data_IF_179047567082
#
_entry.id   IF_179047567082
#
_cell.length_a   1.000
_cell.length_b   1.000
_cell.length_c   1.000
_cell.angle_alpha   90.00
_cell.angle_beta   90.00
_cell.angle_gamma   90.00
#
_symmetry.space_group_name_H-M   'P 1'
#
loop_
_entity.id
_entity.type
_entity.pdbx_description
1 polymer ?
#
# COMPACT_ATOMS: atom_id res chain seq x y z
N UNK A 1 -7.80 28.79 -18.95
CA UNK A 1 -7.56 28.65 -17.80
C UNK A 1 -8.34 27.29 -17.35
N UNK A 2 -8.83 26.27 -17.95
CA UNK A 2 -8.89 25.23 -17.40
C UNK A 2 -8.07 23.97 -17.04
N UNK A 3 -6.96 24.08 -18.01
CA UNK A 3 -6.03 22.83 -18.28
C UNK A 3 -5.31 23.21 -17.28
N UNK A 4 -4.71 24.01 -16.71
CA UNK A 4 -3.94 24.00 -15.63
C UNK A 4 -3.97 23.23 -14.67
N UNK A 5 -5.23 23.85 -14.06
CA UNK A 5 -6.02 23.04 -12.91
C UNK A 5 -5.83 21.83 -12.90
N UNK A 6 -5.89 20.79 -13.71
CA UNK A 6 -6.51 19.35 -14.28
C UNK A 6 -4.91 18.84 -13.67
N UNK A 7 -3.58 19.72 -14.36
CA UNK A 7 -2.95 18.94 -14.29
C UNK A 7 -1.90 19.19 -12.92
N UNK A 8 -2.09 19.90 -12.01
CA UNK A 8 -1.99 20.41 -10.82
C UNK A 8 -2.52 19.31 -9.73
N UNK A 9 -4.17 18.56 -9.91
CA UNK A 9 -5.00 18.07 -9.34
C UNK A 9 -4.15 16.40 -9.46
N UNK A 10 -3.60 16.12 -11.17
CA UNK A 10 -3.57 14.82 -11.21
C UNK A 10 -2.04 14.81 -10.56
N UNK A 11 -1.20 15.86 -10.55
CA UNK A 11 0.51 15.97 -9.83
C UNK A 11 -0.03 15.22 -8.41
N UNK A 12 -0.65 16.24 -7.93
CA UNK A 12 -0.92 16.06 -6.50
C UNK A 12 -1.45 14.29 -5.81
N UNK A 13 -2.33 14.22 -6.46
CA UNK A 13 -3.36 12.51 -6.55
C UNK A 13 -1.72 12.05 -6.70
N UNK A 14 -0.88 11.95 -7.85
CA UNK A 14 -0.14 10.54 -8.31
C UNK A 14 1.01 11.00 -6.97
N UNK A 15 1.51 12.43 -6.63
CA UNK A 15 2.62 12.38 -5.19
C UNK A 15 1.99 11.78 -4.04
N UNK A 16 0.14 11.83 -3.57
CA UNK A 16 0.11 10.93 -3.16
C UNK A 16 -0.11 9.78 -3.01
N UNK A 17 -0.26 8.92 -4.30
CA UNK A 17 -0.41 7.52 -4.32
C UNK A 17 0.83 7.11 -4.25
N UNK A 18 1.90 7.70 -4.82
CA UNK A 18 3.49 7.76 -4.41
C UNK A 18 3.71 7.43 -3.12
N UNK A 19 3.43 8.63 -2.58
CA UNK A 19 3.72 8.65 -0.74
C UNK A 19 3.26 7.63 -0.22
N UNK A 20 1.95 7.12 -0.20
CA UNK A 20 1.02 6.14 0.43
C UNK A 20 1.56 4.93 0.05
N UNK A 21 1.85 4.51 -1.30
CA UNK A 21 2.90 3.18 -1.99
C UNK A 21 4.10 2.77 -1.18
N UNK A 22 4.86 4.61 -1.28
CA UNK A 22 6.10 4.25 -0.48
C UNK A 22 6.23 3.93 1.00
N UNK A 23 5.59 4.90 1.79
CA UNK A 23 4.91 4.71 2.97
C UNK A 23 4.56 3.05 3.29
N UNK A 24 4.00 2.29 2.58
CA UNK A 24 3.63 0.46 2.69
C UNK A 24 4.68 -0.11 2.43
N UNK A 25 5.87 0.10 1.37
CA UNK A 25 6.79 -0.29 1.52
C UNK A 25 7.85 0.24 1.90
N UNK A 26 7.99 1.14 2.96
CA UNK A 26 9.27 1.67 3.86
C UNK A 26 9.19 0.67 5.18
N UNK A 27 8.59 0.61 5.50
CA UNK A 27 8.85 -0.71 6.60
C UNK A 27 9.63 -1.86 6.10
N UNK A 28 9.33 -2.24 5.05
CA UNK A 28 10.04 -3.54 4.30
C UNK A 28 11.60 -2.57 3.99
N UNK A 29 11.80 -2.10 3.57
CA UNK A 29 13.27 -1.59 2.54
C UNK A 29 13.62 -1.55 4.50
N UNK A 30 13.25 -0.30 5.17
CA UNK A 30 14.01 -0.56 7.12
C UNK A 30 14.56 -2.15 7.16
N UNK A 31 13.63 -2.86 6.68
CA UNK A 31 13.82 -4.52 7.72
C UNK A 31 14.59 -4.63 6.60
N UNK A 32 15.05 -4.61 5.38
CA UNK A 32 16.08 -5.09 4.79
C UNK A 32 17.36 -4.82 5.47
N UNK A 33 17.13 -3.54 5.58
CA UNK A 33 18.83 -2.36 5.95
C UNK A 33 18.99 -3.18 7.33
N UNK A 34 18.02 -3.67 8.56
CA UNK A 34 17.96 -3.77 9.64
C UNK A 34 18.70 -5.40 9.14
N UNK A 35 17.82 -6.56 8.72
CA UNK A 35 17.80 -7.14 8.99
C UNK A 35 19.36 -8.11 7.97
N UNK A 36 19.86 -7.43 7.16
CA UNK A 36 21.26 -7.82 6.59
C UNK A 36 22.25 -7.87 6.71
N UNK A 37 21.93 -6.27 8.00
CA UNK A 37 23.22 -6.05 8.81
C UNK A 37 23.19 -6.85 10.44
N UNK A 38 22.11 -7.48 11.15
CA UNK A 38 21.86 -8.36 11.77
C UNK A 38 21.72 -10.13 11.90
N UNK A 39 21.57 -10.41 10.79
CA UNK A 39 21.10 -11.96 10.62
C UNK A 39 21.66 -13.18 9.70
N UNK A 40 22.67 -12.22 8.97
CA UNK A 40 23.38 -12.83 8.15
C UNK A 40 22.44 -13.99 7.05
N UNK A 41 21.07 -13.84 7.76
CA UNK A 41 20.06 -15.15 6.87
C UNK A 41 19.80 -14.11 5.16
N UNK A 42 19.92 -14.80 4.00
CA UNK A 42 19.48 -14.57 2.63
C UNK A 42 17.96 -13.76 2.67
N UNK A 43 18.32 -12.68 2.00
CA UNK A 43 16.59 -11.69 1.99
C UNK A 43 15.70 -12.25 1.34
N UNK A 44 14.60 -12.54 2.05
CA UNK A 44 13.56 -13.12 1.32
C UNK A 44 12.81 -12.13 0.69
N UNK A 45 13.22 -12.32 -0.91
CA UNK A 45 12.80 -11.49 -1.98
C UNK A 45 11.65 -11.78 -2.69
N UNK A 46 10.83 -13.04 -2.61
CA UNK A 46 9.71 -13.04 -2.80
C UNK A 46 9.03 -12.43 -2.05
N UNK A 47 8.54 -12.22 -0.50
CA UNK A 47 7.93 -12.04 0.21
C UNK A 47 8.12 -10.81 0.21
N UNK A 48 8.99 -10.37 -0.01
CA UNK A 48 9.21 -8.42 -0.06
C UNK A 48 8.64 -8.43 -1.68
N UNK A 49 8.82 -8.98 -2.79
CA UNK A 49 8.21 -8.44 -4.09
C UNK A 49 6.34 -8.78 -3.80
N UNK A 50 6.03 -9.54 -2.96
CA UNK A 50 4.68 -9.95 -3.04
C UNK A 50 4.01 -8.69 -2.17
N UNK A 51 4.74 -8.14 -1.42
CA UNK A 51 4.10 -7.41 -0.22
C UNK A 51 4.24 -6.07 -0.88
N UNK A 52 5.24 -5.65 -1.93
CA UNK A 52 5.18 -4.69 -2.57
C UNK A 52 3.94 -4.68 -3.33
N UNK A 53 4.18 -5.48 -4.61
CA UNK A 53 2.70 -5.83 -5.49
C UNK A 53 1.84 -5.59 -4.61
N UNK A 54 1.37 -6.24 -3.60
CA UNK A 54 0.31 -6.27 -2.88
C UNK A 54 -0.30 -4.63 -2.38
N UNK A 55 0.95 -3.91 -2.23
CA UNK A 55 0.68 -2.86 -1.77
C UNK A 55 0.10 -1.81 -2.98
N UNK A 56 0.35 -2.03 -3.87
CA UNK A 56 0.34 -1.29 -4.92
C UNK A 56 -1.22 -1.48 -5.53
N UNK A 57 -1.72 -2.71 -5.22
CA UNK A 57 -2.88 -3.00 -5.80
C UNK A 57 -4.20 -2.37 -4.54
N UNK A 58 -3.79 -2.44 -3.95
CA UNK A 58 -4.40 -1.63 -2.19
C UNK A 58 -4.59 -0.29 -2.43
N UNK A 59 -3.29 0.27 -3.33
CA UNK A 59 -3.49 1.86 -3.84
C UNK A 59 -4.45 2.05 -5.17
N UNK A 60 -3.91 1.38 -5.86
CA UNK A 60 -5.21 1.33 -7.17
C UNK A 60 -6.46 0.99 -6.95
N UNK A 61 -6.96 0.33 -5.73
CA UNK A 61 -8.02 0.09 -5.85
C UNK A 61 -8.95 0.97 -4.90
N UNK A 62 -8.32 1.42 -4.12
CA UNK A 62 -8.68 2.29 -3.19
C UNK A 62 -8.20 3.81 -3.81
N UNK A 63 -7.46 4.01 -4.45
CA UNK A 63 -7.13 5.65 -4.81
C UNK A 63 -8.19 6.48 -5.84
N UNK A 64 -8.92 6.04 -6.81
CA UNK A 64 -10.32 6.61 -7.52
C UNK A 64 -11.12 6.81 -6.30
N UNK A 65 -11.33 5.71 -5.76
CA UNK A 65 -12.54 5.94 -4.41
C UNK A 65 -12.04 6.91 -3.72
N UNK A 66 -11.16 6.90 -3.15
CA UNK A 66 -10.50 8.05 -2.31
C UNK A 66 -10.55 9.59 -2.71
N UNK A 67 -10.15 9.99 -3.92
CA UNK A 67 -9.86 10.96 -4.80
C UNK A 67 -11.57 11.23 -5.27
N UNK A 68 -12.43 10.75 -5.74
CA UNK A 68 -13.84 10.95 -5.75
C UNK A 68 -14.62 12.02 -4.34
N UNK A 69 -13.97 11.17 -2.87
CA UNK A 69 -14.82 10.84 -1.91
C UNK A 69 -14.18 12.38 -1.37
N UNK A 70 -13.02 12.87 -1.51
CA UNK A 70 -12.42 13.60 -1.37
C UNK A 70 -12.41 15.16 -1.95
N UNK A 71 -12.88 15.48 -3.39
CA UNK A 71 -13.23 15.94 -4.35
C UNK A 71 -15.20 16.67 -4.36
N UNK A 72 -15.82 15.73 -3.93
CA UNK A 72 -17.09 15.61 -4.05
C UNK A 72 -17.58 16.06 -2.11
N UNK A 73 -17.04 15.46 -1.44
CA UNK A 73 -17.12 15.40 -0.03
C UNK A 73 -18.54 14.45 0.17
N UNK A 74 -19.07 13.57 -1.27
CA UNK A 74 -20.57 12.79 -0.81
C UNK A 74 -20.47 11.40 -1.00
N UNK A 75 -20.72 10.29 -0.09
CA UNK A 75 -20.61 8.97 -1.12
C UNK A 75 -21.83 8.83 -1.81
N UNK A 76 -22.75 9.58 -2.17
CA UNK A 76 -24.21 9.45 -2.61
C UNK A 76 -23.81 9.74 -4.45
N UNK A 77 -22.59 10.22 -4.17
CA UNK A 77 -21.67 10.34 -5.98
C UNK A 77 -20.57 8.74 -6.38
N UNK A 78 -20.82 8.07 -5.04
CA UNK A 78 -19.87 6.62 -5.89
C UNK A 78 -20.77 5.69 -6.28
N UNK A 79 -20.67 5.67 -7.80
CA UNK A 79 -20.85 4.62 -8.46
C UNK A 79 -20.28 2.92 -8.04
N UNK A 80 -21.01 2.27 -8.67
CA UNK A 80 -20.97 0.42 -8.49
C UNK A 80 -19.35 0.27 -8.48
N UNK A 81 -18.42 0.29 -9.36
CA UNK A 81 -17.02 0.23 -9.45
C UNK A 81 -15.96 0.40 -8.19
N UNK A 82 -16.42 2.17 -8.00
CA UNK A 82 -15.60 2.19 -6.59
C UNK A 82 -16.07 1.48 -5.00
N UNK A 83 -17.42 1.32 -5.06
CA UNK A 83 -17.64 0.61 -4.14
C UNK A 83 -17.00 -1.06 -4.06
N UNK A 84 -16.84 -1.32 -5.01
CA UNK A 84 -16.38 -2.59 -5.76
C UNK A 84 -14.88 -2.91 -5.48
N UNK A 85 -14.39 -1.53 -6.04
CA UNK A 85 -12.85 -0.99 -5.64
C UNK A 85 -12.34 -0.64 -3.67
N UNK A 86 -13.36 -0.35 -2.89
CA UNK A 86 -13.54 -0.19 -1.73
C UNK A 86 -13.24 -1.32 -0.88
N UNK A 87 -14.74 -2.12 -1.25
CA UNK A 87 -14.31 -3.64 -0.54
C UNK A 87 -13.49 -4.29 -1.03
N UNK A 88 -12.55 -4.52 -2.04
CA UNK A 88 -11.19 -5.24 -2.57
C UNK A 88 -10.79 -4.70 -1.56
N UNK A 89 -10.01 -3.25 -1.60
CA UNK A 89 -9.17 -2.54 -1.75
C UNK A 89 -9.12 -2.87 0.09
N UNK A 90 -10.24 -2.76 0.81
CA UNK A 90 -10.28 -3.00 2.29
C UNK A 90 -9.84 -4.62 2.50
N UNK A 91 -10.61 -5.26 1.99
CA UNK A 91 -10.12 -6.85 1.98
C UNK A 91 -8.34 -7.28 1.62
N UNK A 92 -7.75 -6.24 0.70
CA UNK A 92 -6.41 -6.56 1.04
C UNK A 92 -5.47 -6.35 1.76
N UNK A 93 -6.45 -4.87 2.60
CA UNK A 93 -5.37 -4.63 3.46
C UNK A 93 -5.75 -5.21 4.94
N UNK A 94 -6.51 -6.26 4.72
CA UNK A 94 -6.80 -6.83 6.02
C UNK A 94 -5.78 -7.78 6.14
N UNK A 95 -6.03 -8.63 4.48
CA UNK A 95 -5.03 -9.46 4.09
C UNK A 95 -3.37 -9.02 4.42
N UNK A 96 -3.04 -7.75 4.44
CA UNK A 96 -1.65 -7.40 4.13
C UNK A 96 -1.45 -7.40 5.47
N UNK A 97 -2.28 -6.75 6.32
CA UNK A 97 -1.98 -6.83 8.44
C UNK A 97 -1.35 -7.95 8.56
N UNK A 98 -2.27 -9.25 8.21
CA UNK A 98 -2.26 -10.45 8.93
C UNK A 98 -0.71 -11.07 8.31
N UNK A 99 -0.75 -10.46 7.09
CA UNK A 99 0.95 -11.37 6.72
C UNK A 99 2.15 -10.21 7.20
N UNK A 100 1.80 -8.91 7.60
CA UNK A 100 3.21 -8.24 8.16
C UNK A 100 2.83 -8.92 9.88
N UNK A 101 1.26 -8.89 10.29
CA UNK A 101 1.68 -9.67 11.75
C UNK A 101 2.11 -11.19 11.71
N UNK A 102 2.53 -12.25 10.74
CA UNK A 102 2.89 -13.32 11.10
C UNK A 102 4.13 -13.69 10.59
N UNK A 103 4.66 -12.24 9.55
CA UNK A 103 5.80 -12.46 9.39
C UNK A 103 6.68 -11.41 10.11
N UNK A 104 6.47 -10.51 10.90
CA UNK A 104 7.16 -9.88 11.72
C UNK A 104 8.08 -10.30 13.11
N UNK A 105 7.53 -11.21 13.74
CA UNK A 105 8.25 -12.00 14.36
C UNK A 105 9.60 -13.01 13.60
N UNK A 106 10.01 -13.76 12.44
CA UNK A 106 10.85 -13.61 11.75
C UNK A 106 11.62 -13.03 11.23
N UNK A 107 11.22 -11.56 11.18
CA UNK A 107 12.14 -10.27 10.75
C UNK A 107 12.70 -9.61 11.88
N UNK A 108 12.33 -9.71 13.06
CA UNK A 108 13.13 -9.21 14.21
C UNK A 108 13.65 -10.83 15.09
N UNK A 109 13.95 -11.17 14.58
CA UNK A 109 15.23 -12.88 14.35
C UNK A 109 14.53 -13.49 15.58
N UNK A 110 13.18 -13.64 15.94
CA UNK A 110 12.75 -15.01 16.66
C UNK A 110 12.76 -16.21 15.78
N UNK A 111 13.59 -17.63 16.23
CA UNK A 111 13.68 -18.41 16.23
C UNK A 111 12.32 -19.59 16.19
N UNK A 112 12.08 -20.60 14.40
CA UNK A 112 10.95 -21.12 14.49
C UNK A 112 9.72 -20.32 14.20
N UNK A 113 9.59 -19.33 13.53
CA UNK A 113 8.35 -19.03 12.98
C UNK A 113 7.78 -19.41 11.54
N UNK A 114 8.13 -20.02 11.46
CA UNK A 114 7.21 -20.85 10.16
C UNK A 114 6.07 -20.86 10.39
#
# INVERSE_FOLDING_TARGET
>A
MTQNRAVVGTLKSFGATLLISGMLVLPFLVMQVVNRRAMHEEFPFVLFTFMSLHSLFIVLLLAPALGRLSAEKSLRGLGFGHWLGILLGVALLVVYANVIIDQLPCFLGVPNCD
#
